data_IF_904006230423
#
_entry.id   IF_904006230423
#
_cell.length_a   1.000
_cell.length_b   1.000
_cell.length_c   1.000
_cell.angle_alpha   90.00
_cell.angle_beta   90.00
_cell.angle_gamma   90.00
#
_symmetry.space_group_name_H-M   'P 1'
#
loop_
_entity.id
_entity.type
_entity.pdbx_description
1 polymer ?
2 polymer ?
3 non-polymer ?
4 non-polymer ?
#
# COMPACT_ATOMS: atom_id res chain seq x y z
N UNK A 5 -5.91 5.25 25.66
CA UNK A 5 -5.80 6.42 24.79
C UNK A 5 -5.26 6.07 23.40
N UNK A 6 -5.47 4.82 22.98
CA UNK A 6 -5.00 4.32 21.71
C UNK A 6 -6.17 4.19 20.73
N UNK A 7 -5.98 4.71 19.53
CA UNK A 7 -6.95 4.58 18.45
C UNK A 7 -6.25 3.98 17.23
N UNK A 8 -6.83 2.93 16.67
CA UNK A 8 -6.20 2.18 15.59
C UNK A 8 -7.00 2.37 14.31
N UNK A 9 -6.31 2.79 13.24
CA UNK A 9 -6.92 2.99 11.93
C UNK A 9 -6.27 2.05 10.93
N UNK A 10 -7.08 1.42 10.09
CA UNK A 10 -6.61 0.53 9.04
C UNK A 10 -6.73 1.24 7.70
N UNK A 11 -5.59 1.43 7.02
CA UNK A 11 -5.54 2.13 5.75
C UNK A 11 -5.25 1.16 4.62
N UNK A 12 -5.84 1.43 3.46
CA UNK A 12 -5.65 0.63 2.26
C UNK A 12 -5.22 1.55 1.13
N UNK A 13 -4.16 1.19 0.43
CA UNK A 13 -3.61 1.97 -0.67
C UNK A 13 -3.89 1.21 -1.96
N UNK A 14 -4.81 1.73 -2.77
CA UNK A 14 -5.16 1.13 -4.04
C UNK A 14 -4.75 2.08 -5.17
N UNK A 15 -4.64 1.52 -6.36
CA UNK A 15 -4.24 2.30 -7.52
C UNK A 15 -3.84 1.40 -8.66
N UNK A 16 -3.21 2.02 -9.66
CA UNK A 16 -2.78 1.31 -10.86
C UNK A 16 -1.54 0.47 -10.56
N UNK A 17 -0.89 -0.03 -11.61
CA UNK A 17 0.26 -0.91 -11.42
C UNK A 17 1.50 -0.11 -11.10
N UNK A 18 1.71 1.02 -11.77
CA UNK A 18 2.90 1.82 -11.53
C UNK A 18 2.61 3.28 -11.26
N UNK A 19 2.15 3.59 -10.05
CA UNK A 19 1.83 4.96 -9.66
C UNK A 19 2.53 5.39 -8.38
N UNK A 20 3.29 4.50 -7.75
CA UNK A 20 3.99 4.86 -6.53
C UNK A 20 3.25 4.53 -5.25
N UNK A 21 2.41 3.50 -5.26
CA UNK A 21 1.74 3.09 -4.02
C UNK A 21 2.74 2.62 -2.99
N UNK A 22 3.73 1.82 -3.40
CA UNK A 22 4.77 1.40 -2.48
C UNK A 22 5.74 2.52 -2.17
N UNK A 23 6.02 3.37 -3.16
CA UNK A 23 6.95 4.48 -2.94
C UNK A 23 6.41 5.45 -1.91
N UNK A 24 5.11 5.76 -1.97
CA UNK A 24 4.50 6.62 -0.96
C UNK A 24 4.48 5.95 0.40
N UNK A 25 4.28 4.63 0.43
CA UNK A 25 4.22 3.93 1.71
C UNK A 25 5.59 3.82 2.36
N UNK A 26 6.61 3.48 1.57
CA UNK A 26 7.96 3.35 2.11
C UNK A 26 8.50 4.71 2.55
N UNK A 27 8.15 5.77 1.81
CA UNK A 27 8.62 7.10 2.16
C UNK A 27 8.06 7.56 3.49
N UNK A 28 6.84 7.13 3.84
CA UNK A 28 6.27 7.48 5.13
C UNK A 28 6.86 6.65 6.25
N UNK A 29 7.14 5.37 5.99
CA UNK A 29 7.65 4.48 7.02
C UNK A 29 9.15 4.65 7.19
N UNK A 30 9.91 4.41 6.12
CA UNK A 30 11.36 4.38 6.18
C UNK A 30 12.01 5.74 5.98
N UNK A 31 11.26 6.75 5.53
CA UNK A 31 11.82 8.04 5.13
C UNK A 31 12.91 7.85 4.08
N UNK A 32 12.69 6.90 3.19
CA UNK A 32 13.66 6.52 2.17
C UNK A 32 12.93 6.21 0.87
N UNK A 33 13.35 6.85 -0.22
CA UNK A 33 12.74 6.66 -1.52
C UNK A 33 13.53 5.64 -2.32
N UNK A 34 12.85 4.62 -2.83
CA UNK A 34 13.48 3.56 -3.60
C UNK A 34 13.40 3.93 -5.08
N UNK A 35 14.55 3.87 -5.76
CA UNK A 35 14.59 4.22 -7.18
C UNK A 35 14.16 3.05 -8.05
N UNK A 36 14.59 1.84 -7.71
CA UNK A 36 14.22 0.67 -8.50
C UNK A 36 12.74 0.35 -8.33
N UNK A 37 12.09 0.04 -9.45
CA UNK A 37 10.66 -0.25 -9.46
C UNK A 37 10.47 -1.74 -9.25
N UNK A 38 10.05 -2.12 -8.04
CA UNK A 38 9.78 -3.51 -7.70
C UNK A 38 8.29 -3.71 -7.54
N UNK A 39 7.65 -4.57 -8.33
CA UNK A 39 6.23 -4.82 -8.15
C UNK A 39 5.93 -5.43 -6.78
N UNK A 40 4.89 -4.93 -6.14
CA UNK A 40 4.46 -5.40 -4.83
C UNK A 40 3.16 -6.17 -4.94
N UNK A 41 3.08 -7.29 -4.23
CA UNK A 41 1.89 -8.12 -4.25
C UNK A 41 0.94 -7.67 -3.13
N UNK A 42 1.30 -7.97 -1.89
CA UNK A 42 0.49 -7.57 -0.74
C UNK A 42 1.40 -7.42 0.45
N UNK A 43 1.52 -6.20 0.97
CA UNK A 43 2.40 -5.90 2.09
C UNK A 43 1.66 -5.02 3.08
N UNK A 44 1.75 -5.37 4.37
CA UNK A 44 1.14 -4.61 5.44
C UNK A 44 2.22 -4.03 6.34
N UNK A 45 2.11 -2.73 6.63
CA UNK A 45 3.06 -2.04 7.48
C UNK A 45 2.32 -1.39 8.64
N UNK A 46 3.03 -1.20 9.75
CA UNK A 46 2.46 -0.60 10.95
C UNK A 46 3.35 0.54 11.43
N UNK A 47 2.72 1.59 11.95
CA UNK A 47 3.45 2.75 12.45
C UNK A 47 2.55 3.52 13.41
N UNK A 48 3.12 3.95 14.53
CA UNK A 48 2.42 4.73 15.54
C UNK A 48 2.86 6.18 15.43
N UNK A 49 1.92 7.07 15.12
CA UNK A 49 2.22 8.49 14.96
C UNK A 49 1.35 9.31 15.89
N UNK A 50 1.55 10.63 15.89
CA UNK A 50 0.74 11.56 16.67
C UNK A 50 0.06 12.51 15.71
N UNK A 51 -1.27 12.45 15.65
CA UNK A 51 -2.07 13.28 14.76
C UNK A 51 -2.99 14.13 15.63
N UNK A 52 -2.78 15.44 15.62
CA UNK A 52 -3.60 16.39 16.38
C UNK A 52 -3.63 16.03 17.86
N UNK A 53 -2.46 15.67 18.40
CA UNK A 53 -2.34 15.40 19.82
C UNK A 53 -2.83 14.04 20.27
N UNK A 54 -3.25 13.18 19.35
CA UNK A 54 -3.73 11.84 19.68
C UNK A 54 -2.78 10.80 19.11
N UNK A 55 -2.31 9.91 19.96
CA UNK A 55 -1.45 8.80 19.51
C UNK A 55 -2.29 7.79 18.74
N UNK A 56 -2.01 7.63 17.46
CA UNK A 56 -2.77 6.75 16.59
C UNK A 56 -1.90 5.62 16.06
N UNK A 57 -2.48 4.43 15.98
CA UNK A 57 -1.82 3.26 15.42
C UNK A 57 -2.35 3.03 14.01
N UNK A 58 -1.44 3.02 13.03
CA UNK A 58 -1.82 2.94 11.63
C UNK A 58 -1.43 1.59 11.05
N UNK A 59 -2.37 0.97 10.34
CA UNK A 59 -2.13 -0.27 9.60
C UNK A 59 -2.35 0.03 8.12
N UNK A 60 -1.27 0.07 7.35
CA UNK A 60 -1.31 0.41 5.93
C UNK A 60 -1.11 -0.86 5.12
N UNK A 61 -1.91 -1.01 4.06
CA UNK A 61 -1.85 -2.16 3.19
C UNK A 61 -1.40 -1.72 1.80
N UNK A 62 -0.47 -2.47 1.21
CA UNK A 62 0.05 -2.21 -0.12
C UNK A 62 -0.58 -3.22 -1.07
N UNK A 63 -1.62 -2.81 -1.78
CA UNK A 63 -2.27 -3.70 -2.73
C UNK A 63 -1.52 -3.72 -4.06
N UNK A 64 -1.85 -4.69 -4.89
CA UNK A 64 -1.28 -4.85 -6.21
C UNK A 64 -2.26 -4.40 -7.29
N UNK A 65 -1.93 -4.71 -8.54
CA UNK A 65 -2.78 -4.38 -9.67
C UNK A 65 -2.93 -5.56 -10.61
N UNK A 66 -3.58 -5.33 -11.76
CA UNK A 66 -3.75 -6.33 -12.81
C UNK A 66 -4.56 -7.52 -12.27
N UNK A 67 -4.26 -8.72 -12.79
CA UNK A 67 -5.03 -9.91 -12.49
C UNK A 67 -4.92 -10.32 -11.02
N UNK A 68 -3.74 -10.13 -10.40
CA UNK A 68 -3.61 -10.48 -8.99
C UNK A 68 -4.55 -9.66 -8.13
N UNK A 69 -4.74 -8.38 -8.47
CA UNK A 69 -5.70 -7.57 -7.72
C UNK A 69 -7.13 -7.88 -8.13
N UNK A 70 -7.35 -8.21 -9.40
CA UNK A 70 -8.71 -8.42 -9.92
C UNK A 70 -9.47 -9.44 -9.08
N UNK A 71 -8.83 -10.55 -8.73
CA UNK A 71 -9.53 -11.60 -8.01
C UNK A 71 -9.65 -11.28 -6.52
N UNK A 72 -8.53 -10.95 -5.87
CA UNK A 72 -8.49 -10.79 -4.43
C UNK A 72 -8.64 -9.34 -3.97
N UNK A 73 -9.36 -8.51 -4.72
CA UNK A 73 -9.62 -7.14 -4.31
C UNK A 73 -10.81 -7.01 -3.38
N UNK A 74 -11.77 -7.94 -3.46
CA UNK A 74 -13.00 -7.78 -2.71
C UNK A 74 -12.83 -8.08 -1.23
N UNK A 75 -11.74 -8.75 -0.85
CA UNK A 75 -11.59 -9.17 0.55
C UNK A 75 -11.03 -8.04 1.41
N UNK A 76 -9.96 -7.38 0.96
CA UNK A 76 -9.36 -6.33 1.77
C UNK A 76 -10.15 -5.04 1.75
N UNK A 77 -11.03 -4.84 0.77
CA UNK A 77 -11.89 -3.67 0.76
C UNK A 77 -12.93 -3.73 1.87
N UNK A 78 -13.30 -4.94 2.30
CA UNK A 78 -14.23 -5.08 3.42
C UNK A 78 -13.54 -4.98 4.77
N UNK A 79 -12.23 -5.13 4.82
CA UNK A 79 -11.48 -5.06 6.07
C UNK A 79 -11.02 -3.64 6.39
N UNK A 80 -10.46 -2.94 5.40
CA UNK A 80 -9.97 -1.60 5.63
C UNK A 80 -11.10 -0.60 5.83
N UNK A 81 -10.80 0.44 6.62
CA UNK A 81 -11.76 1.49 6.92
C UNK A 81 -11.44 2.80 6.22
N UNK A 82 -10.29 2.91 5.57
CA UNK A 82 -9.94 4.10 4.83
C UNK A 82 -9.09 3.78 3.61
N UNK A 83 -9.47 4.32 2.46
CA UNK A 83 -8.84 3.97 1.19
C UNK A 83 -8.15 5.21 0.60
N UNK A 84 -6.86 5.05 0.30
CA UNK A 84 -6.05 6.12 -0.28
C UNK A 84 -5.87 5.82 -1.76
N UNK A 85 -6.80 6.32 -2.57
CA UNK A 85 -6.74 6.09 -4.01
C UNK A 85 -5.62 6.93 -4.62
N UNK A 86 -4.62 6.26 -5.18
CA UNK A 86 -3.41 6.91 -5.68
C UNK A 86 -3.38 6.78 -7.20
N UNK A 87 -3.11 7.88 -7.88
CA UNK A 87 -2.83 7.88 -9.31
C UNK A 87 -1.59 8.74 -9.57
N UNK A 88 -0.90 8.42 -10.65
CA UNK A 88 0.30 9.17 -11.06
C UNK A 88 -0.07 10.20 -12.11
N UNK A 89 0.50 11.39 -11.98
CA UNK A 89 0.18 12.50 -12.88
C UNK A 89 1.01 12.39 -14.16
N UNK A 90 1.71 11.28 -14.33
CA UNK A 90 2.52 11.06 -15.52
C UNK A 90 1.92 10.06 -16.49
N UNK A 91 0.84 9.38 -16.12
CA UNK A 91 0.11 8.53 -17.05
C UNK A 91 -1.38 8.74 -16.83
N UNK A 92 -2.12 8.91 -17.94
CA UNK A 92 -3.54 9.20 -17.83
C UNK A 92 -4.37 7.94 -17.62
N UNK A 93 -3.87 6.78 -18.05
CA UNK A 93 -4.61 5.53 -17.86
C UNK A 93 -4.87 5.26 -16.39
N UNK A 94 -3.96 5.66 -15.51
CA UNK A 94 -4.17 5.46 -14.07
C UNK A 94 -5.27 6.36 -13.54
N UNK A 95 -5.33 7.61 -14.02
CA UNK A 95 -6.36 8.52 -13.56
C UNK A 95 -7.75 8.08 -14.02
N UNK A 96 -7.84 7.50 -15.23
CA UNK A 96 -9.13 7.04 -15.73
C UNK A 96 -9.63 5.83 -14.96
N UNK A 97 -8.73 5.07 -14.33
CA UNK A 97 -9.11 3.90 -13.54
C UNK A 97 -9.63 4.25 -12.16
N UNK A 98 -9.45 5.50 -11.71
CA UNK A 98 -9.86 5.87 -10.36
C UNK A 98 -11.36 5.67 -10.17
N UNK A 99 -12.15 5.93 -11.21
CA UNK A 99 -13.59 5.70 -11.12
C UNK A 99 -13.90 4.23 -10.86
N UNK A 100 -13.18 3.32 -11.54
CA UNK A 100 -13.44 1.90 -11.38
C UNK A 100 -13.09 1.40 -9.97
N UNK A 101 -12.06 1.99 -9.35
CA UNK A 101 -11.69 1.56 -8.00
C UNK A 101 -12.73 2.01 -6.98
N UNK A 102 -13.29 3.20 -7.15
CA UNK A 102 -14.27 3.69 -6.19
C UNK A 102 -15.59 2.91 -6.29
N UNK A 103 -16.03 2.61 -7.51
CA UNK A 103 -17.26 1.84 -7.68
C UNK A 103 -17.15 0.48 -7.02
N UNK A 104 -15.96 -0.13 -7.08
CA UNK A 104 -15.75 -1.42 -6.42
C UNK A 104 -15.74 -1.26 -4.91
N UNK A 105 -15.14 -0.19 -4.41
CA UNK A 105 -15.12 0.04 -2.96
C UNK A 105 -16.51 0.35 -2.45
N UNK A 106 -17.23 1.24 -3.14
CA UNK A 106 -18.59 1.58 -2.72
C UNK A 106 -19.51 0.37 -2.79
N UNK A 107 -19.29 -0.52 -3.76
CA UNK A 107 -20.11 -1.72 -3.85
C UNK A 107 -19.76 -2.71 -2.74
N UNK A 108 -18.51 -2.75 -2.32
CA UNK A 108 -18.12 -3.63 -1.21
C UNK A 108 -18.64 -3.09 0.11
N UNK A 109 -18.42 -1.80 0.37
CA UNK A 109 -18.87 -1.19 1.60
C UNK A 109 -20.38 -0.93 1.62
N UNK A 110 -21.05 -1.03 0.47
CA UNK A 110 -22.50 -0.82 0.37
C UNK A 110 -22.89 0.56 0.89
N UNK A 111 -22.05 1.56 0.60
CA UNK A 111 -22.31 2.92 1.05
C UNK A 111 -21.71 3.89 0.05
N UNK A 112 -22.29 5.09 -0.01
CA UNK A 112 -21.82 6.15 -0.90
C UNK A 112 -20.93 7.15 -0.18
N UNK A 113 -20.71 6.99 1.12
CA UNK A 113 -19.86 7.89 1.90
C UNK A 113 -18.81 7.04 2.61
N UNK A 114 -17.66 6.85 1.96
CA UNK A 114 -16.56 6.06 2.49
C UNK A 114 -15.36 6.98 2.60
N UNK A 115 -14.64 6.98 3.73
CA UNK A 115 -13.46 7.86 3.87
C UNK A 115 -12.40 7.57 2.81
N UNK A 116 -12.21 8.53 1.89
CA UNK A 116 -11.25 8.38 0.82
C UNK A 116 -10.52 9.71 0.61
N UNK A 117 -9.36 9.64 -0.04
CA UNK A 117 -8.56 10.81 -0.38
C UNK A 117 -7.94 10.57 -1.75
N UNK A 118 -8.22 11.48 -2.68
CA UNK A 118 -7.62 11.40 -4.01
C UNK A 118 -6.20 11.95 -3.98
N UNK A 119 -5.24 11.18 -4.48
CA UNK A 119 -3.83 11.52 -4.38
C UNK A 119 -3.21 11.45 -5.76
N UNK A 120 -2.65 12.56 -6.22
CA UNK A 120 -1.91 12.58 -7.46
C UNK A 120 -0.41 12.49 -7.22
N UNK A 121 0.13 11.28 -7.32
CA UNK A 121 1.53 11.05 -7.00
C UNK A 121 2.43 11.50 -8.16
N UNK A 122 3.74 11.49 -7.89
CA UNK A 122 4.76 11.88 -8.87
C UNK A 122 4.59 13.33 -9.30
N UNK A 123 4.30 14.21 -8.34
CA UNK A 123 4.13 15.63 -8.63
C UNK A 123 5.46 16.37 -8.73
N UNK A 124 6.58 15.66 -8.75
CA UNK A 124 7.90 16.27 -8.87
C UNK A 124 8.40 16.29 -10.31
N UNK A 125 7.67 15.69 -11.24
CA UNK A 125 8.09 15.60 -12.63
C UNK A 125 7.40 16.69 -13.45
N UNK A 126 8.15 17.26 -14.39
CA UNK A 126 7.57 18.23 -15.31
C UNK A 126 6.72 17.51 -16.36
N UNK A 127 5.97 18.32 -17.13
CA UNK A 127 5.13 17.83 -18.22
C UNK A 127 4.11 16.80 -17.69
N UNK A 128 3.21 17.30 -16.86
CA UNK A 128 2.17 16.45 -16.31
C UNK A 128 1.13 16.14 -17.39
N UNK A 129 0.68 14.89 -17.43
CA UNK A 129 -0.36 14.50 -18.38
C UNK A 129 -1.76 14.78 -17.85
N UNK A 130 -1.91 14.93 -16.53
CA UNK A 130 -3.19 15.19 -15.90
C UNK A 130 -3.05 16.49 -15.10
N UNK A 131 -3.73 17.53 -15.54
CA UNK A 131 -3.71 18.80 -14.82
C UNK A 131 -4.38 18.64 -13.45
N UNK A 132 -4.02 19.55 -12.54
CA UNK A 132 -4.57 19.49 -11.19
C UNK A 132 -6.07 19.76 -11.19
N UNK A 133 -6.53 20.73 -11.99
CA UNK A 133 -7.95 21.09 -11.98
C UNK A 133 -8.83 19.91 -12.39
N UNK A 134 -8.28 18.97 -13.16
CA UNK A 134 -9.04 17.77 -13.52
C UNK A 134 -9.32 16.92 -12.28
N UNK A 135 -8.27 16.55 -11.54
CA UNK A 135 -8.47 15.75 -10.33
C UNK A 135 -9.24 16.50 -9.25
N UNK A 136 -9.24 17.83 -9.29
CA UNK A 136 -10.04 18.59 -8.33
C UNK A 136 -11.53 18.37 -8.56
N UNK A 137 -11.96 18.40 -9.83
CA UNK A 137 -13.37 18.17 -10.14
C UNK A 137 -13.78 16.74 -9.82
N UNK A 138 -12.88 15.78 -9.99
CA UNK A 138 -13.20 14.39 -9.68
C UNK A 138 -13.41 14.20 -8.19
N UNK A 139 -12.47 14.68 -7.38
CA UNK A 139 -12.58 14.62 -5.92
C UNK A 139 -13.77 15.42 -5.41
N UNK A 140 -14.21 16.44 -6.14
CA UNK A 140 -15.37 17.20 -5.70
C UNK A 140 -16.65 16.40 -5.88
N UNK A 141 -16.76 15.68 -7.00
CA UNK A 141 -17.94 14.85 -7.23
C UNK A 141 -18.00 13.68 -6.25
N UNK A 142 -16.85 13.23 -5.75
CA UNK A 142 -16.80 12.16 -4.78
C UNK A 142 -16.91 12.67 -3.34
N UNK A 143 -16.82 13.98 -3.13
CA UNK A 143 -16.86 14.51 -1.78
C UNK A 143 -15.65 14.18 -0.95
N UNK A 144 -14.48 14.09 -1.56
CA UNK A 144 -13.24 13.73 -0.86
C UNK A 144 -12.18 14.78 -1.15
N UNK A 145 -11.19 14.95 -0.26
CA UNK A 145 -10.11 15.92 -0.54
C UNK A 145 -9.20 15.42 -1.64
N UNK A 146 -8.33 16.32 -2.10
CA UNK A 146 -7.35 16.01 -3.14
C UNK A 146 -6.01 16.61 -2.76
N UNK A 147 -4.98 15.77 -2.71
CA UNK A 147 -3.63 16.18 -2.39
C UNK A 147 -2.69 15.70 -3.49
N UNK A 148 -1.74 16.54 -3.87
CA UNK A 148 -0.68 16.17 -4.80
C UNK A 148 0.56 15.80 -4.00
N UNK A 149 1.06 14.58 -4.20
CA UNK A 149 2.19 14.07 -3.45
C UNK A 149 3.34 13.69 -4.38
N UNK A 150 4.53 13.59 -3.80
CA UNK A 150 5.72 13.14 -4.50
C UNK A 150 6.52 12.28 -3.54
N UNK A 151 6.52 10.96 -3.79
CA UNK A 151 7.24 10.05 -2.90
C UNK A 151 8.74 10.26 -2.93
N UNK A 152 9.27 10.91 -3.97
CA UNK A 152 10.70 11.16 -4.04
C UNK A 152 11.12 12.29 -3.10
N UNK A 153 10.38 13.40 -3.10
CA UNK A 153 10.69 14.55 -2.27
C UNK A 153 9.76 14.66 -1.07
N UNK A 154 9.04 13.58 -0.73
CA UNK A 154 8.04 13.51 0.34
C UNK A 154 7.18 14.76 0.44
N UNK A 155 6.90 15.38 -0.71
CA UNK A 155 6.05 16.57 -0.73
C UNK A 155 4.60 16.17 -0.46
N UNK A 156 4.05 16.67 0.65
CA UNK A 156 2.67 16.37 0.99
C UNK A 156 2.39 14.92 1.29
N UNK A 157 3.43 14.11 1.53
CA UNK A 157 3.23 12.71 1.84
C UNK A 157 2.61 12.55 3.23
N UNK A 158 3.18 13.22 4.23
CA UNK A 158 2.59 13.20 5.56
C UNK A 158 1.21 13.84 5.57
N UNK A 159 0.99 14.87 4.73
CA UNK A 159 -0.30 15.51 4.68
C UNK A 159 -1.38 14.60 4.10
N UNK A 160 -0.99 13.72 3.16
CA UNK A 160 -1.97 12.85 2.52
C UNK A 160 -2.47 11.78 3.49
N UNK A 161 -1.56 11.05 4.12
CA UNK A 161 -1.95 9.99 5.03
C UNK A 161 -2.70 10.54 6.24
N UNK A 162 -2.23 11.66 6.79
CA UNK A 162 -2.91 12.26 7.94
C UNK A 162 -4.29 12.77 7.58
N UNK A 163 -4.49 13.19 6.33
CA UNK A 163 -5.81 13.64 5.91
C UNK A 163 -6.80 12.48 5.84
N UNK A 164 -6.34 11.32 5.34
CA UNK A 164 -7.21 10.15 5.30
C UNK A 164 -7.60 9.70 6.70
N UNK A 165 -6.68 9.81 7.66
CA UNK A 165 -7.00 9.48 9.05
C UNK A 165 -8.03 10.46 9.60
N UNK A 166 -7.90 11.74 9.25
CA UNK A 166 -8.90 12.72 9.67
C UNK A 166 -10.25 12.47 9.00
N UNK A 167 -10.24 11.98 7.76
CA UNK A 167 -11.49 11.62 7.10
C UNK A 167 -12.16 10.44 7.80
N UNK A 168 -11.38 9.52 8.36
CA UNK A 168 -11.96 8.44 9.15
C UNK A 168 -12.38 8.95 10.53
N UNK A 169 -11.55 9.77 11.17
CA UNK A 169 -11.81 10.20 12.53
C UNK A 169 -13.07 11.06 12.60
N UNK A 170 -13.31 11.88 11.58
CA UNK A 170 -14.48 12.75 11.56
C UNK A 170 -15.70 12.09 10.93
N UNK A 171 -15.55 10.91 10.33
CA UNK A 171 -16.67 10.21 9.72
C UNK A 171 -17.61 9.65 10.78
N UNK B 5 -0.33 -22.77 -6.96
CA UNK B 5 -0.13 -21.32 -6.97
C UNK B 5 1.34 -20.97 -6.83
N UNK B 6 1.75 -19.87 -7.47
CA UNK B 6 3.10 -19.36 -7.35
C UNK B 6 3.22 -18.30 -6.26
N UNK B 7 2.23 -18.19 -5.37
CA UNK B 7 2.19 -17.17 -4.34
C UNK B 7 2.44 -17.80 -2.98
N UNK B 8 3.19 -17.09 -2.13
CA UNK B 8 3.46 -17.52 -0.76
C UNK B 8 3.30 -16.32 0.15
N UNK B 9 2.48 -16.48 1.20
CA UNK B 9 2.23 -15.43 2.17
C UNK B 9 3.11 -15.62 3.40
N UNK B 10 3.68 -14.52 3.88
CA UNK B 10 4.58 -14.53 5.03
C UNK B 10 4.11 -13.49 6.03
N UNK B 11 4.13 -13.87 7.32
CA UNK B 11 3.78 -12.96 8.40
C UNK B 11 5.05 -12.35 9.00
N UNK B 12 4.90 -11.18 9.58
CA UNK B 12 6.01 -10.40 10.10
C UNK B 12 5.65 -9.86 11.48
N UNK B 13 6.65 -9.49 12.29
CA UNK B 13 6.36 -8.93 13.61
C UNK B 13 5.71 -7.56 13.49
N UNK B 14 5.26 -7.06 14.65
CA UNK B 14 4.55 -5.78 14.74
C UNK B 14 3.29 -5.80 13.87
N UNK B 15 2.64 -6.96 13.81
CA UNK B 15 1.41 -7.17 13.03
C UNK B 15 1.60 -6.76 11.56
N UNK B 16 2.78 -7.00 11.02
CA UNK B 16 3.04 -6.78 9.60
C UNK B 16 3.06 -8.11 8.86
N UNK B 17 3.06 -8.02 7.53
CA UNK B 17 3.06 -9.22 6.69
C UNK B 17 3.42 -8.80 5.27
N UNK B 18 3.75 -9.80 4.46
CA UNK B 18 4.08 -9.57 3.06
C UNK B 18 3.82 -10.86 2.28
N UNK B 19 3.63 -10.70 0.97
CA UNK B 19 3.39 -11.82 0.07
C UNK B 19 4.44 -11.78 -1.02
N UNK B 20 5.20 -12.86 -1.15
CA UNK B 20 6.29 -12.95 -2.12
C UNK B 20 5.99 -14.07 -3.10
N UNK B 21 6.50 -13.92 -4.32
CA UNK B 21 6.38 -14.93 -5.36
C UNK B 21 7.67 -15.75 -5.45
N UNK B 22 7.53 -17.02 -5.81
CA UNK B 22 8.64 -17.95 -5.85
C UNK B 22 8.69 -18.63 -7.22
N UNK B 23 9.85 -19.19 -7.53
CA UNK B 23 10.09 -19.90 -8.78
C UNK B 23 10.51 -21.34 -8.47
N UNK B 24 10.73 -22.12 -9.52
CA UNK B 24 11.13 -23.51 -9.38
C UNK B 24 12.57 -23.58 -8.90
N UNK B 25 12.77 -24.08 -7.69
CA UNK B 25 14.11 -24.20 -7.13
C UNK B 25 14.71 -22.88 -6.69
N UNK B 26 14.01 -22.19 -5.79
CA UNK B 26 14.47 -20.92 -5.25
C UNK B 26 14.79 -21.07 -3.78
N UNK B 27 15.86 -20.40 -3.34
CA UNK B 27 16.24 -20.45 -1.94
C UNK B 27 15.29 -19.61 -1.09
N UNK B 28 15.07 -20.07 0.15
CA UNK B 28 14.20 -19.34 1.07
C UNK B 28 14.75 -17.95 1.34
N UNK B 29 16.06 -17.85 1.59
CA UNK B 29 16.67 -16.56 1.83
C UNK B 29 16.71 -15.71 0.57
N UNK B 30 16.96 -16.33 -0.58
CA UNK B 30 17.13 -15.57 -1.83
C UNK B 30 15.80 -15.17 -2.45
N UNK B 31 14.69 -15.79 -2.08
CA UNK B 31 13.40 -15.48 -2.69
C UNK B 31 12.70 -14.31 -2.02
N UNK B 32 12.93 -14.08 -0.73
CA UNK B 32 12.28 -13.00 0.00
C UNK B 32 13.27 -12.02 0.60
N UNK B 33 14.49 -11.96 0.06
CA UNK B 33 15.49 -11.05 0.60
C UNK B 33 15.11 -9.59 0.38
N UNK B 34 14.45 -9.29 -0.74
CA UNK B 34 14.05 -7.91 -1.02
C UNK B 34 12.91 -7.46 -0.11
N UNK B 35 12.00 -8.38 0.22
CA UNK B 35 10.87 -8.03 1.08
C UNK B 35 11.32 -7.80 2.52
N UNK B 36 12.37 -8.49 2.96
CA UNK B 36 12.86 -8.31 4.32
C UNK B 36 13.48 -6.92 4.49
N UNK B 37 14.28 -6.48 3.51
CA UNK B 37 14.86 -5.14 3.58
C UNK B 37 13.82 -4.06 3.32
N UNK B 38 12.78 -4.39 2.55
CA UNK B 38 11.72 -3.41 2.29
C UNK B 38 10.93 -3.11 3.55
N UNK B 39 10.57 -4.14 4.32
CA UNK B 39 9.93 -3.94 5.61
C UNK B 39 10.92 -3.48 6.68
N UNK B 40 12.22 -3.65 6.45
CA UNK B 40 13.22 -3.24 7.42
C UNK B 40 13.65 -4.35 8.34
N UNK B 41 14.26 -5.40 7.78
CA UNK B 41 14.71 -6.53 8.58
C UNK B 41 15.83 -7.24 7.82
N UNK B 42 16.89 -7.60 8.54
CA UNK B 42 17.99 -8.32 7.91
C UNK B 42 17.80 -9.83 8.11
N UNK B 43 18.10 -10.63 7.08
CA UNK B 43 17.94 -12.09 7.22
C UNK B 43 18.87 -12.70 8.25
N UNK B 44 20.01 -12.06 8.55
CA UNK B 44 20.88 -12.57 9.59
C UNK B 44 20.25 -12.44 10.97
N UNK B 45 19.60 -11.30 11.23
CA UNK B 45 18.90 -11.10 12.49
C UNK B 45 17.49 -11.69 12.47
N UNK B 46 16.99 -12.11 11.31
CA UNK B 46 15.66 -12.69 11.22
C UNK B 46 15.68 -14.15 11.65
N UNK B 47 14.51 -14.65 12.03
CA UNK B 47 14.35 -16.03 12.47
C UNK B 47 13.00 -16.54 11.98
N UNK B 48 13.04 -17.55 11.11
CA UNK B 48 11.81 -18.12 10.57
C UNK B 48 11.26 -19.16 11.53
N UNK B 49 9.97 -19.05 11.84
CA UNK B 49 9.33 -19.98 12.76
C UNK B 49 8.09 -20.61 12.12
N UNK B 61 9.62 -23.76 12.65
CA UNK B 61 10.97 -23.31 12.28
C UNK B 61 11.45 -24.01 11.01
N UNK B 62 12.41 -23.40 10.33
CA UNK B 62 12.96 -23.94 9.10
C UNK B 62 14.35 -23.36 8.89
N UNK B 63 15.00 -23.78 7.80
CA UNK B 63 16.32 -23.30 7.44
C UNK B 63 16.26 -22.42 6.21
N UNK B 64 17.22 -21.53 6.09
CA UNK B 64 17.26 -20.61 4.95
C UNK B 64 17.58 -21.33 3.64
N UNK B 65 18.20 -22.50 3.70
CA UNK B 65 18.52 -23.27 2.50
C UNK B 65 17.33 -24.08 1.99
N UNK B 66 16.16 -23.94 2.61
CA UNK B 66 14.99 -24.69 2.16
C UNK B 66 14.46 -24.11 0.85
N UNK B 67 13.98 -25.01 -0.02
CA UNK B 67 13.44 -24.58 -1.30
C UNK B 67 12.19 -23.74 -1.09
N UNK B 68 12.04 -22.70 -1.93
CA UNK B 68 10.89 -21.82 -1.81
C UNK B 68 9.63 -22.46 -2.39
N UNK B 69 9.74 -23.10 -3.55
CA UNK B 69 8.59 -23.77 -4.15
C UNK B 69 8.12 -24.96 -3.32
N UNK B 70 8.98 -25.50 -2.46
CA UNK B 70 8.58 -26.60 -1.60
C UNK B 70 7.69 -26.17 -0.45
N UNK B 71 7.56 -24.87 -0.20
CA UNK B 71 6.74 -24.35 0.88
C UNK B 71 5.50 -23.63 0.36
N UNK B 72 5.07 -23.95 -0.87
CA UNK B 72 3.91 -23.30 -1.46
C UNK B 72 2.64 -23.78 -0.77
N UNK B 73 1.81 -22.83 -0.36
CA UNK B 73 0.56 -23.14 0.30
C UNK B 73 0.57 -23.08 1.81
N UNK B 74 1.67 -22.65 2.41
CA UNK B 74 1.79 -22.57 3.86
C UNK B 74 2.21 -21.16 4.26
N UNK B 75 1.98 -20.84 5.53
CA UNK B 75 2.31 -19.53 6.09
C UNK B 75 3.35 -19.70 7.18
N UNK B 76 4.37 -18.84 7.15
CA UNK B 76 5.43 -18.85 8.14
C UNK B 76 5.59 -17.48 8.76
N UNK B 77 6.11 -17.45 9.98
CA UNK B 77 6.32 -16.22 10.72
C UNK B 77 7.81 -15.93 10.86
N UNK B 78 8.14 -14.65 11.01
CA UNK B 78 9.52 -14.20 11.14
C UNK B 78 9.66 -13.41 12.43
N UNK B 79 10.80 -13.59 13.11
CA UNK B 79 11.08 -12.86 14.34
C UNK B 79 12.57 -12.54 14.45
X LIG C 1 4.03 -1.30 -4.62
X LIG D 1 3.26 -1.77 -7.20
X LIG D 1 2.19 -1.76 -6.15
X LIG D 1 3.06 -2.98 -8.13
X LIG D 1 4.65 -1.88 -6.52
X LIG D 1 3.20 -0.33 -8.12
X LIG D 1 3.26 1.10 -7.34
X LIG D 1 3.38 0.86 -5.86
X LIG D 1 2.01 1.90 -7.63
X LIG D 1 4.57 1.95 -7.86
X LIG D 1 5.99 1.88 -7.13
X LIG D 1 6.55 0.49 -7.36
X LIG D 1 5.88 2.32 -5.72
X LIG D 1 6.85 2.92 -7.94
X LIG D 1 7.15 2.73 -9.34
X LIG D 1 8.27 3.65 -9.73
X LIG D 1 7.74 4.96 -10.03
X LIG D 1 9.32 3.90 -8.65
X LIG D 1 10.31 2.88 -8.65
X LIG D 1 9.89 5.26 -9.07
X LIG D 1 10.88 5.13 -10.08
X LIG D 1 8.65 5.96 -9.62
X LIG D 1 7.98 6.83 -8.63
X LIG D 1 7.10 6.44 -7.66
X LIG D 1 6.67 7.44 -6.92
X LIG D 1 7.29 8.55 -7.46
X LIG D 1 7.23 9.94 -7.09
X LIG D 1 6.57 10.45 -6.19
X LIG D 1 8.03 10.73 -7.89
X LIG D 1 8.81 10.27 -8.92
X LIG D 1 9.52 11.17 -9.59
X LIG D 1 8.88 8.98 -9.27
X LIG D 1 8.11 8.19 -8.51
#
# INVERSE_FOLDING_TARGET
GAMDPMTEYKLVVVGAVGVGKSALTIQLIQNHFVDEYDPTIEDSYRKQVVIDGETCLLDILDTAGQEEYSAMRDQYMRTGEGFLCVFAINNTKSFEDIHQYREQIKRVKDSDDVPMVLVGNKCDLAARTVESRQAQDLARSYGIPYIETSAKTRQGVEDAFYTLVREIRQH
GAMDSNTIRVLLPNHERTVVKVRNGMSLHDSLMKALKRHGLQPESSAVFRLLHEHKGKKARLDWNTDAASLIGEELQVDFL
MG MG
GNP PG O1G O2G O3G N3B PB O1B O2B O3A PA O1A O2A O5' C5' C4' O4' C3' O3' C2' O2' C1' N9 C8 N7 C5 C6 O6 N1 C2 N2 N3 C4
#
